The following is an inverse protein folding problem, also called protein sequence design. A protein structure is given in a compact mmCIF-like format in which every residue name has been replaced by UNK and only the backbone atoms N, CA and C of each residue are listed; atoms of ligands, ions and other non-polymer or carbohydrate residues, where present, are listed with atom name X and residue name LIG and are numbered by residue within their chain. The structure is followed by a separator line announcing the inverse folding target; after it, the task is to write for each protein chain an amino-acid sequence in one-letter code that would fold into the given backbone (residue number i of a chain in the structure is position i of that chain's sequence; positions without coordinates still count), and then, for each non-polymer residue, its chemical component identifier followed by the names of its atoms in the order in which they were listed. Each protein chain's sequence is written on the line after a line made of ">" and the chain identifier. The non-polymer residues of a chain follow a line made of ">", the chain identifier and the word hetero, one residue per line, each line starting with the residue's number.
data_IF_818655680034
#
_entry.id   IF_818655680034
#
_cell.length_a   1.000
_cell.length_b   1.000
_cell.length_c   1.000
_cell.angle_alpha   90.00
_cell.angle_beta   90.00
_cell.angle_gamma   90.00
#
_symmetry.space_group_name_H-M   'P 1'
#
loop_
_entity.id
_entity.type
_entity.pdbx_description
1 polymer ?
#
# COMPACT_ATOMS: atom_id res chain seq x y z
N UNK A 1 14.34 22.10 4.79
CA UNK A 1 14.96 21.21 5.40
C UNK A 1 13.88 20.86 6.01
N UNK A 2 13.38 19.43 5.81
CA UNK A 2 12.72 18.81 5.75
C UNK A 2 12.62 17.52 7.34
N UNK A 3 11.81 17.58 7.79
CA UNK A 3 12.45 16.81 9.42
C UNK A 3 10.68 16.05 9.49
N UNK A 4 11.46 14.23 9.10
CA UNK A 4 10.24 13.75 8.28
C UNK A 4 10.01 12.41 9.94
N UNK A 5 8.83 12.12 10.06
CA UNK A 5 8.57 10.94 10.97
C UNK A 5 8.45 9.31 10.08
N UNK A 6 9.13 8.66 10.43
CA UNK A 6 8.67 7.32 9.51
C UNK A 6 8.25 6.53 10.35
N UNK A 7 7.02 6.19 10.38
CA UNK A 7 6.28 4.83 11.37
C UNK A 7 6.46 3.56 10.72
N UNK A 8 7.05 2.31 10.90
CA UNK A 8 6.98 0.95 10.46
C UNK A 8 8.84 1.02 10.31
N UNK A 9 9.32 0.02 10.38
CA UNK A 9 10.47 -0.56 10.63
C UNK A 9 10.48 -2.09 10.16
N UNK A 10 9.95 -2.15 8.88
CA UNK A 10 9.60 -3.65 8.10
C UNK A 10 10.89 -3.69 6.84
N UNK A 11 10.43 -4.70 5.94
CA UNK A 11 10.98 -4.63 5.01
C UNK A 11 11.11 -3.27 4.04
N UNK A 12 10.04 -3.26 3.72
CA UNK A 12 9.24 -2.09 3.03
C UNK A 12 9.92 -0.59 3.49
N UNK A 13 9.59 -0.33 4.77
CA UNK A 13 10.47 0.80 5.43
C UNK A 13 11.14 0.86 5.45
N UNK A 14 12.29 -0.61 5.59
CA UNK A 14 13.82 -0.25 5.63
C UNK A 14 14.45 0.64 4.05
N UNK A 15 13.57 -0.21 2.89
CA UNK A 15 14.48 0.49 1.88
C UNK A 15 13.81 1.35 1.77
N UNK A 16 12.85 2.16 1.89
CA UNK A 16 12.55 3.75 2.02
C UNK A 16 13.16 4.41 2.60
N UNK A 17 13.27 3.73 3.93
CA UNK A 17 14.74 4.87 4.87
C UNK A 17 15.96 4.77 4.00
N UNK A 18 16.67 4.05 3.51
CA UNK A 18 17.66 3.70 3.04
C UNK A 18 18.00 4.58 1.90
N UNK A 19 16.63 4.90 1.32
CA UNK A 19 16.54 5.77 -0.19
C UNK A 19 16.23 7.63 0.31
N UNK A 20 15.42 7.68 1.28
CA UNK A 20 15.65 8.92 1.60
C UNK A 20 17.16 9.71 2.42
N UNK A 21 17.97 8.78 2.87
CA UNK A 21 19.10 8.52 3.49
C UNK A 21 20.08 9.04 2.00
N UNK A 22 19.87 8.79 1.13
CA UNK A 22 20.54 9.12 0.15
C UNK A 22 20.09 10.32 -0.59
N UNK A 23 19.15 10.93 -0.09
CA UNK A 23 18.86 12.46 -0.72
C UNK A 23 18.98 13.49 0.70
N UNK A 24 20.08 13.46 1.16
CA UNK A 24 19.90 14.01 2.72
C UNK A 24 19.84 15.75 2.83
N UNK A 25 19.91 16.33 1.66
CA UNK A 25 19.24 17.38 1.24
C UNK A 25 17.63 17.90 1.38
N UNK A 26 17.31 17.01 1.42
CA UNK A 26 15.76 16.76 1.13
C UNK A 26 15.27 16.13 2.44
N UNK A 27 15.82 14.39 2.99
CA UNK A 27 15.34 14.57 4.31
C UNK A 27 16.55 14.82 5.27
N UNK A 28 16.35 16.31 5.79
CA UNK A 28 17.84 16.16 7.08
C UNK A 28 17.47 16.00 7.91
N UNK A 29 16.69 15.43 8.54
CA UNK A 29 16.34 14.80 9.87
C UNK A 29 15.44 13.63 9.56
N UNK A 30 15.48 12.48 10.45
CA UNK A 30 14.16 11.27 10.41
C UNK A 30 14.21 10.70 11.51
N UNK A 31 13.35 10.85 12.07
CA UNK A 31 12.92 9.70 13.25
C UNK A 31 11.89 8.55 12.59
N UNK A 32 12.50 7.26 12.68
CA UNK A 32 12.51 5.79 12.82
C UNK A 32 11.46 5.68 14.45
N UNK A 33 10.22 5.11 14.12
CA UNK A 33 9.47 4.50 15.19
C UNK A 33 8.78 3.18 14.68
N UNK A 34 9.05 2.96 15.60
CA UNK A 34 8.14 1.44 15.58
C UNK A 34 7.58 0.52 16.86
N UNK A 35 7.14 -0.19 16.83
CA UNK A 35 6.67 -1.02 17.81
C UNK A 35 7.98 -1.61 19.04
N UNK A 36 8.33 -1.76 18.09
CA UNK A 36 10.07 -2.58 18.24
C UNK A 36 11.52 -1.50 18.15
N UNK A 37 11.01 -0.97 19.44
CA UNK A 37 12.56 0.18 18.82
C UNK A 37 13.83 0.18 19.18
N UNK A 38 14.52 -1.34 19.16
CA UNK A 38 15.49 -2.35 19.38
C UNK A 38 15.65 -2.77 17.39
N UNK A 39 15.05 -2.35 16.36
CA UNK A 39 14.80 -2.82 15.31
C UNK A 39 15.40 -1.35 14.47
N UNK A 40 14.61 0.02 15.43
CA UNK A 40 15.03 1.16 14.70
C UNK A 40 16.33 1.80 15.06
N UNK A 41 16.55 1.19 16.14
CA UNK A 41 18.35 1.52 16.62
C UNK A 41 19.28 0.84 15.34
N UNK A 42 19.00 -0.27 15.34
CA UNK A 42 19.77 -1.72 14.38
C UNK A 42 19.95 -0.47 12.97
N UNK A 43 18.93 -0.34 12.45
CA UNK A 43 18.91 -0.03 11.33
C UNK A 43 19.03 1.88 10.83
N UNK A 44 19.13 2.62 11.98
CA UNK A 44 19.34 3.66 12.63
C UNK A 44 21.46 3.38 12.22
N UNK A 45 21.67 2.53 13.14
CA UNK A 45 23.23 2.46 13.42
C UNK A 45 23.96 1.81 11.93
N UNK A 46 22.80 1.19 11.44
CA UNK A 46 23.60 0.55 10.02
C UNK A 46 23.53 2.17 8.99
N UNK A 47 22.86 2.77 8.99
CA UNK A 47 22.62 4.11 7.89
C UNK A 47 23.81 4.86 8.48
N UNK A 48 23.95 5.23 9.71
CA UNK A 48 24.60 6.35 10.40
C UNK A 48 25.74 6.66 9.38
N UNK A 49 26.64 5.95 9.15
CA UNK A 49 27.81 6.02 8.56
C UNK A 49 28.10 6.18 7.10
N UNK A 50 26.47 6.06 6.43
CA UNK A 50 26.57 5.95 4.66
C UNK A 50 25.47 7.69 4.49
N UNK A 51 25.13 8.29 5.09
CA UNK A 51 24.37 9.59 5.63
C UNK A 51 24.84 10.81 6.00
N UNK A 52 24.22 11.97 5.36
CA UNK A 52 24.34 12.85 6.74
C UNK A 52 22.93 13.46 7.33
N UNK A 53 21.88 12.55 6.79
CA UNK A 53 20.55 12.67 7.59
C UNK A 53 20.69 12.62 9.10
N UNK A 54 20.23 13.35 9.95
CA UNK A 54 20.38 12.88 11.46
C UNK A 54 19.03 11.76 11.74
N UNK A 55 19.37 10.99 11.94
CA UNK A 55 18.55 9.58 12.17
C UNK A 55 18.55 9.42 14.07
N UNK A 56 16.94 9.26 14.37
CA UNK A 56 16.69 9.62 15.50
C UNK A 56 15.95 8.29 15.56
N UNK A 57 15.74 7.79 16.28
CA UNK A 57 14.65 6.45 16.85
C UNK A 57 13.65 6.72 17.94
N UNK A 58 12.32 6.07 17.82
CA UNK A 58 11.57 5.84 19.17
C UNK A 58 10.53 4.95 19.01
N UNK A 59 10.35 4.83 20.08
CA UNK A 59 9.20 3.23 20.16
C UNK A 59 7.46 4.28 20.22
N UNK A 60 6.74 3.34 19.35
CA UNK A 60 5.46 3.76 19.03
C UNK A 60 4.25 2.44 18.96
N UNK A 61 3.54 2.54 19.88
CA UNK A 61 2.14 1.26 18.97
C UNK A 61 1.49 2.55 18.38
N UNK A 62 1.13 2.34 17.25
CA UNK A 62 1.01 3.16 16.02
C UNK A 62 -1.12 2.45 16.36
N UNK A 63 -1.42 1.93 16.97
CA UNK A 63 -3.37 1.52 17.06
C UNK A 63 -3.62 2.35 18.18
N UNK A 64 -2.37 3.04 18.92
CA UNK A 64 -2.70 3.78 19.57
C UNK A 64 -2.41 5.49 19.72
N UNK A 65 -3.86 6.52 19.08
CA UNK A 65 -4.22 7.93 19.04
C UNK A 65 -2.81 8.72 19.41
N UNK A 66 -3.24 8.06 21.07
CA UNK A 66 -2.65 9.33 22.22
C UNK A 66 -1.00 9.08 22.30
N UNK A 67 -0.21 7.94 21.90
CA UNK A 67 0.85 7.37 21.55
C UNK A 67 1.20 8.30 20.56
N UNK A 68 1.06 7.98 19.47
CA UNK A 68 1.55 8.84 18.31
C UNK A 68 0.97 10.55 18.17
N UNK A 69 0.23 10.87 18.71
CA UNK A 69 0.31 12.31 19.17
C UNK A 69 1.73 13.27 20.11
N UNK A 70 1.22 12.42 21.00
CA UNK A 70 2.40 12.21 21.81
C UNK A 70 4.25 12.34 21.13
N UNK A 71 4.45 11.47 20.46
CA UNK A 71 5.42 11.65 19.14
C UNK A 71 5.54 12.09 18.31
N UNK A 72 4.57 12.76 17.89
CA UNK A 72 4.45 13.82 16.57
C UNK A 72 4.82 15.39 17.54
N UNK A 73 4.49 15.40 18.72
CA UNK A 73 4.30 16.72 19.65
C UNK A 73 5.78 16.91 20.01
N UNK A 74 6.45 15.52 20.36
CA UNK A 74 7.99 15.60 20.58
C UNK A 74 9.25 15.70 19.73
N UNK A 75 8.35 15.27 18.73
CA UNK A 75 9.45 15.19 17.34
C UNK A 75 9.03 16.47 16.39
N UNK A 76 8.03 16.61 16.70
CA UNK A 76 7.56 18.05 15.49
C UNK A 76 8.22 17.63 14.47
N UNK A 77 7.20 16.76 13.64
CA UNK A 77 8.04 16.70 11.96
C UNK A 77 6.97 17.51 11.25
N UNK A 78 7.10 17.93 9.73
CA UNK A 78 6.90 18.42 8.61
C UNK A 78 5.84 17.39 7.88
N UNK A 79 6.18 16.02 7.96
CA UNK A 79 5.59 14.87 7.48
C UNK A 79 5.57 13.76 8.10
N UNK A 80 4.61 12.77 8.45
CA UNK A 80 4.64 11.70 8.94
C UNK A 80 4.31 10.61 7.67
N UNK A 81 5.30 9.92 7.79
CA UNK A 81 5.23 8.76 6.55
C UNK A 81 4.54 7.41 7.17
N UNK A 82 3.57 7.15 6.96
CA UNK A 82 2.97 5.91 7.28
C UNK A 82 3.63 4.64 6.57
N UNK A 83 4.77 3.74 6.76
CA UNK A 83 5.00 2.98 5.75
C UNK A 83 4.61 1.44 6.62
N UNK A 84 3.72 1.68 8.09
CA UNK A 84 3.45 0.55 8.71
C UNK A 84 2.19 -0.37 8.04
N UNK A 85 1.49 -1.26 8.97
CA UNK A 85 0.78 -1.96 8.09
C UNK A 85 -0.46 -1.20 7.78
N UNK A 86 -1.97 -1.04 7.14
CA UNK A 86 -2.71 -0.72 6.44
C UNK A 86 -3.98 -0.62 7.59
N UNK A 87 -3.65 -1.27 8.79
CA UNK A 87 -4.23 -1.35 9.95
C UNK A 87 -3.99 0.21 10.63
N UNK A 88 -3.47 0.48 10.55
CA UNK A 88 -2.61 1.79 11.54
C UNK A 88 -3.01 2.97 10.60
N UNK A 89 -3.29 3.16 9.39
CA UNK A 89 -4.00 4.35 8.49
C UNK A 89 -5.01 5.73 9.05
N UNK A 90 -5.72 4.71 9.86
CA UNK A 90 -7.13 6.34 10.17
C UNK A 90 -6.23 6.89 11.41
N UNK A 91 -5.44 5.69 12.39
CA UNK A 91 -5.13 6.34 13.54
C UNK A 91 -4.19 6.91 13.75
N UNK A 92 -3.40 6.94 12.38
CA UNK A 92 -2.15 7.70 12.56
C UNK A 92 -2.40 8.81 11.40
N UNK A 93 -3.62 9.20 10.65
CA UNK A 93 -4.57 10.55 10.51
C UNK A 93 -4.80 10.96 11.11
N UNK A 94 -5.70 10.71 12.30
CA UNK A 94 -5.98 11.18 13.37
C UNK A 94 -4.88 12.18 14.34
N UNK A 95 -4.58 11.12 14.32
CA UNK A 95 -2.79 12.30 15.43
C UNK A 95 -2.33 13.09 14.16
N UNK A 96 -2.12 12.95 12.99
CA UNK A 96 -1.60 13.89 11.97
C UNK A 96 -2.31 15.07 11.59
N UNK A 97 -4.25 15.03 11.76
CA UNK A 97 -4.95 16.34 12.40
C UNK A 97 -4.70 16.94 13.41
N UNK A 98 -4.82 16.12 14.43
CA UNK A 98 -4.50 16.74 15.89
C UNK A 98 -3.50 17.57 16.40
N UNK A 99 -2.47 17.38 15.65
CA UNK A 99 -1.21 18.05 15.34
C UNK A 99 -0.81 18.73 14.19
N UNK A 100 -1.18 18.96 13.25
CA UNK A 100 -1.81 20.22 12.22
C UNK A 100 -0.19 19.31 11.51
N UNK A 101 0.24 17.62 10.98
CA UNK A 101 0.74 17.97 10.29
C UNK A 101 0.63 17.06 9.40
N UNK A 102 1.38 17.11 8.00
CA UNK A 102 1.05 16.52 6.59
C UNK A 102 0.81 14.73 7.09
N UNK A 103 0.07 14.17 6.24
CA UNK A 103 0.20 12.25 6.34
C UNK A 103 0.75 12.39 4.83
N UNK A 104 1.55 10.68 4.93
CA UNK A 104 1.64 10.17 3.40
C UNK A 104 1.42 8.76 4.09
N UNK A 105 0.90 7.96 3.02
CA UNK A 105 1.03 6.28 3.09
C UNK A 105 1.35 5.66 2.04
N UNK A 106 0.95 3.93 1.90
CA UNK A 106 1.84 3.35 0.71
C UNK A 106 0.64 2.52 0.68
N UNK A 107 -0.37 2.65 1.15
CA UNK A 107 -1.24 1.65 0.69
C UNK A 107 -2.93 2.22 1.52
N UNK A 108 -3.89 1.63 0.94
CA UNK A 108 -5.45 1.70 1.77
C UNK A 108 -5.32 0.90 2.64
N UNK A 109 -6.59 2.04 4.01
CA UNK A 109 -6.72 1.06 5.21
C UNK A 109 -7.37 -0.38 4.87
N UNK A 110 -7.26 -1.40 5.86
CA UNK A 110 -8.32 -2.35 6.34
C UNK A 110 -8.28 -2.69 7.40
N UNK A 111 -9.27 -2.84 7.56
CA UNK A 111 -9.63 -2.96 9.31
C UNK A 111 -9.32 -4.73 9.54
N UNK A 112 -8.95 -4.48 10.95
CA UNK A 112 -8.58 -6.00 11.01
C UNK A 112 -9.54 -6.67 12.05
N UNK A 113 -10.54 -6.21 12.47
CA UNK A 113 -11.50 -6.89 12.43
C UNK A 113 -12.71 -7.52 11.45
N UNK A 114 -11.99 -8.39 10.49
CA UNK A 114 -13.11 -8.47 9.43
C UNK A 114 -13.98 -9.53 9.43
N UNK A 115 -13.68 -10.92 11.39
CA UNK A 115 -14.25 -11.80 11.21
C UNK A 115 -15.76 -10.70 12.11
N UNK A 116 -15.44 -9.48 12.55
CA UNK A 116 -16.67 -9.42 13.49
C UNK A 116 -17.97 -8.67 12.65
N UNK A 117 -19.19 -8.98 12.82
CA UNK A 117 -19.96 -9.45 11.66
C UNK A 117 -20.53 -7.32 11.79
N UNK A 118 -20.29 -7.01 12.57
CA UNK A 118 -20.88 -5.35 12.38
C UNK A 118 -19.68 -4.56 11.33
N UNK A 119 -18.36 -4.78 11.85
CA UNK A 119 -17.70 -4.51 10.88
C UNK A 119 -17.67 -5.19 9.54
N UNK A 120 -17.89 -5.87 9.33
CA UNK A 120 -18.15 -7.19 7.75
C UNK A 120 -19.36 -6.02 7.28
N UNK A 121 -20.58 -5.80 8.02
CA UNK A 121 -21.32 -4.80 7.30
C UNK A 121 -21.35 -3.50 6.77
N UNK A 122 -19.97 -2.94 7.60
CA UNK A 122 -19.87 -1.42 7.24
C UNK A 122 -18.74 -1.69 6.33
N UNK A 123 -18.09 -2.96 5.94
CA UNK A 123 -17.24 -2.57 5.03
C UNK A 123 -17.84 -3.11 3.91
N UNK A 124 -18.98 -4.29 3.61
CA UNK A 124 -19.12 -4.89 2.09
C UNK A 124 -20.62 -3.65 2.05
N UNK A 125 -21.00 -2.69 2.72
CA UNK A 125 -21.37 -1.94 2.24
C UNK A 125 -20.89 -0.63 1.37
N UNK A 126 -19.63 -0.44 2.29
CA UNK A 126 -19.00 0.69 1.61
C UNK A 126 -18.20 0.27 -0.13
N UNK A 127 -18.00 -1.42 -0.04
CA UNK A 127 -17.46 -2.12 -1.35
C UNK A 127 -18.96 -1.86 -2.05
N UNK A 128 -20.07 -2.12 -1.87
CA UNK A 128 -21.59 -1.65 -2.42
C UNK A 128 -21.85 -0.39 -3.20
N UNK A 129 -21.24 0.26 -2.48
CA UNK A 129 -21.19 2.11 -2.57
C UNK A 129 -20.69 2.20 -3.49
N UNK A 130 -19.09 1.76 -3.43
CA UNK A 130 -17.91 1.74 -4.10
C UNK A 130 -18.09 1.33 -5.84
N UNK A 131 -18.93 0.70 -6.05
CA UNK A 131 -19.40 -0.57 -6.73
C UNK A 131 -18.83 -1.65 -6.94
N UNK A 132 -17.73 -2.18 -6.42
CA UNK A 132 -17.25 -3.83 -6.27
C UNK A 132 -17.26 -4.29 -4.90
N UNK A 133 -17.03 -5.92 -5.19
CA UNK A 133 -16.84 -5.69 -3.67
C UNK A 133 -15.91 -6.61 -2.96
N UNK A 134 -14.65 -6.35 -3.62
CA UNK A 134 -13.25 -6.19 -3.30
C UNK A 134 -13.12 -5.84 -1.83
N UNK A 135 -12.14 -5.96 -1.44
CA UNK A 135 -11.69 -5.85 0.28
C UNK A 135 -10.66 -4.04 0.67
N UNK A 136 -10.29 -3.82 -0.51
CA UNK A 136 -9.23 -2.79 -1.44
C UNK A 136 -10.08 -1.85 -1.72
N UNK A 137 -9.98 -0.24 -0.54
CA UNK A 137 -10.59 0.80 -0.78
C UNK A 137 -10.23 1.68 -0.51
N UNK A 138 -10.09 2.82 -0.58
CA UNK A 138 -9.35 4.29 -0.64
C UNK A 138 -10.78 4.99 0.32
N UNK A 139 -11.75 4.82 0.08
CA UNK A 139 -13.12 5.57 1.17
C UNK A 139 -13.27 5.69 2.08
N UNK A 140 -12.04 5.02 2.78
CA UNK A 140 -12.10 5.41 4.52
C UNK A 140 -10.92 6.34 4.62
N UNK A 141 -10.14 6.41 3.89
CA UNK A 141 -9.23 7.59 3.76
C UNK A 141 -9.44 8.89 3.22
N UNK A 142 -10.39 8.82 2.30
CA UNK A 142 -11.07 9.90 1.56
C UNK A 142 -12.22 10.21 2.27
N UNK A 143 -12.18 9.83 3.51
CA UNK A 143 -13.73 10.24 4.38
C UNK A 143 -12.77 11.71 5.14
N UNK A 144 -11.78 11.58 5.16
CA UNK A 144 -10.86 12.77 6.01
C UNK A 144 -10.24 13.65 4.86
N UNK A 145 -10.59 13.96 3.68
CA UNK A 145 -10.34 14.48 2.42
C UNK A 145 -10.64 16.51 3.52
N UNK A 146 -11.90 16.29 3.77
CA UNK A 146 -12.68 17.27 3.57
C UNK A 146 -11.87 18.39 5.29
N UNK A 147 -11.80 17.39 6.50
CA UNK A 147 -10.85 17.64 7.50
C UNK A 147 -9.07 18.13 7.28
N UNK A 148 -8.38 17.11 5.95
CA UNK A 148 -7.29 17.78 5.69
C UNK A 148 -7.66 19.46 5.17
N UNK A 149 -8.17 19.16 4.33
CA UNK A 149 -8.57 20.50 3.68
C UNK A 149 -8.77 21.77 4.50
N UNK A 150 -9.86 21.72 5.36
CA UNK A 150 -10.53 22.50 6.51
C UNK A 150 -9.17 22.63 7.18
N UNK A 151 -7.93 22.01 7.45
CA UNK A 151 -6.55 22.30 8.22
C UNK A 151 -5.75 22.62 7.76
N UNK A 152 -6.01 22.56 6.49
CA UNK A 152 -4.61 23.18 5.36
C UNK A 152 -3.24 22.46 4.72
N UNK A 153 -3.64 21.20 5.69
CA UNK A 153 -3.10 19.81 5.34
C UNK A 153 -2.74 19.06 4.39
N UNK A 154 -2.00 17.82 3.54
CA UNK A 154 -2.00 17.78 2.31
C UNK A 154 -1.66 15.71 3.16
N UNK A 155 -3.01 14.94 2.68
CA UNK A 155 -2.90 13.99 2.81
C UNK A 155 -2.57 13.12 1.36
N UNK A 156 -1.03 12.46 1.30
CA UNK A 156 -0.92 12.13 -0.66
C UNK A 156 -1.07 10.50 0.39
N UNK A 157 -1.66 9.88 -0.74
CA UNK A 157 -2.00 8.65 -0.12
C UNK A 157 -1.59 7.55 -1.33
N UNK A 158 -1.37 6.69 -1.34
CA UNK A 158 -0.73 5.11 -1.67
C UNK A 158 0.24 5.65 -2.39
N UNK A 159 1.56 6.25 -2.10
CA UNK A 159 2.14 6.32 -2.65
C UNK A 159 3.75 5.95 -2.40
N UNK A 160 3.42 4.43 -2.72
CA UNK A 160 4.34 3.25 -3.11
C UNK A 160 4.86 2.88 -4.59
N UNK A 161 4.71 1.56 -4.71
CA UNK A 161 5.29 0.95 -5.98
C UNK A 161 4.14 0.97 -6.82
N UNK A 162 3.14 -0.12 -6.32
CA UNK A 162 2.06 -0.13 -6.72
C UNK A 162 0.95 -0.41 -5.21
N UNK A 163 0.21 0.96 -5.41
CA UNK A 163 0.28 2.00 -5.88
C UNK A 163 1.02 3.16 -5.62
N UNK A 164 1.57 4.02 -6.38
CA UNK A 164 2.12 4.70 -6.23
C UNK A 164 2.91 5.29 -7.88
N UNK A 165 4.34 4.38 -7.80
CA UNK A 165 5.08 4.46 -9.25
C UNK A 165 4.04 4.30 -10.79
N UNK A 166 3.25 3.20 -10.37
CA UNK A 166 2.48 2.54 -11.73
C UNK A 166 1.57 4.06 -11.98
N UNK A 167 1.05 4.64 -11.12
CA UNK A 167 0.20 6.02 -11.51
C UNK A 167 0.66 7.09 -12.35
N UNK A 168 2.00 7.06 -11.10
CA UNK A 168 3.20 8.13 -11.88
C UNK A 168 3.67 7.71 -13.54
N UNK A 169 3.89 6.86 -13.72
CA UNK A 169 4.36 5.97 -14.65
C UNK A 169 3.06 6.69 -16.36
N UNK A 170 1.87 6.68 -15.42
CA UNK A 170 0.42 6.65 -16.52
C UNK A 170 0.29 7.96 -16.65
N UNK A 171 0.83 8.84 -15.94
CA UNK A 171 0.29 10.47 -15.48
C UNK A 171 1.21 11.26 -16.65
N UNK A 172 2.98 10.29 -16.10
CA UNK A 172 3.61 10.51 -17.52
C UNK A 172 3.72 10.51 -18.99
N UNK A 173 3.27 9.22 -19.26
CA UNK A 173 2.89 8.56 -20.42
C UNK A 173 1.62 9.87 -21.11
N UNK A 174 0.48 9.63 -20.70
CA UNK A 174 -0.12 10.88 -21.02
C UNK A 174 -0.30 12.17 -21.28
N UNK A 175 1.08 12.70 -20.85
CA UNK A 175 1.94 14.10 -20.67
C UNK A 175 2.45 14.30 -21.98
N UNK A 176 3.57 13.09 -22.29
CA UNK A 176 4.58 13.47 -22.79
C UNK A 176 4.61 12.26 -23.70
N UNK A 177 3.95 11.06 -24.08
CA UNK A 177 4.15 9.92 -25.13
C UNK A 177 2.91 9.99 -25.99
N UNK A 178 1.80 10.40 -25.48
CA UNK A 178 0.05 9.90 -25.50
C UNK A 178 -0.65 10.95 -26.37
N UNK A 179 -1.58 10.95 -26.81
CA UNK A 179 -2.50 12.11 -26.64
C UNK A 179 -3.80 11.83 -26.10
N UNK A 180 -4.45 10.42 -26.17
CA UNK A 180 -5.09 9.77 -25.78
C UNK A 180 -4.70 8.64 -24.99
N UNK A 181 -5.36 8.17 -24.07
CA UNK A 181 -4.80 6.74 -23.58
C UNK A 181 -6.35 5.62 -23.32
N UNK A 182 -6.73 4.57 -24.20
CA UNK A 182 -7.60 4.04 -24.70
C UNK A 182 -7.80 3.12 -23.85
N UNK A 183 -6.80 2.08 -23.54
CA UNK A 183 -6.12 1.30 -22.22
C UNK A 183 -5.06 0.97 -21.51
N UNK A 184 -5.17 0.87 -20.18
CA UNK A 184 -4.16 0.29 -19.29
C UNK A 184 -3.89 -1.18 -18.55
N UNK A 185 -3.11 -1.30 -19.03
CA UNK A 185 -2.58 -2.83 -18.48
C UNK A 185 -1.43 -3.09 -17.33
N UNK A 186 -1.70 -2.86 -16.08
CA UNK A 186 -0.59 -2.93 -15.14
C UNK A 186 0.06 -4.49 -15.36
N UNK A 187 1.10 -4.26 -15.47
CA UNK A 187 1.71 -5.73 -15.21
C UNK A 187 2.92 -5.76 -14.16
N UNK A 188 2.75 -6.27 -12.98
CA UNK A 188 3.40 -6.79 -12.45
C UNK A 188 4.09 -8.01 -12.13
N UNK A 189 5.58 -7.88 -12.03
CA UNK A 189 6.29 -8.98 -12.14
C UNK A 189 7.27 -9.54 -10.89
N UNK A 190 7.25 -10.03 -10.28
CA UNK A 190 8.36 -10.27 -9.37
C UNK A 190 9.49 -11.74 -10.42
N UNK A 191 10.65 -10.92 -9.90
CA UNK A 191 11.46 -11.30 -10.97
C UNK A 191 12.71 -12.28 -9.90
N UNK A 192 12.43 -12.02 -8.31
CA UNK A 192 13.44 -12.31 -7.28
C UNK A 192 13.10 -13.86 -7.09
N UNK A 193 13.98 -14.14 -6.45
CA UNK A 193 14.21 -15.50 -5.71
C UNK A 193 14.88 -15.48 -4.05
N UNK A 194 13.46 -15.65 -3.02
CA UNK A 194 13.66 -16.00 -1.82
C UNK A 194 14.69 -17.13 -0.99
N UNK A 195 14.99 -18.10 -1.94
CA UNK A 195 15.44 -19.09 -1.76
C UNK A 195 14.69 -20.29 -0.89
N UNK A 196 13.45 -19.90 -0.94
CA UNK A 196 11.89 -20.96 -0.33
C UNK A 196 11.64 -21.45 -1.26
N UNK A 197 10.93 -22.28 -0.71
CA UNK A 197 9.95 -23.12 -1.71
C UNK A 197 8.60 -22.84 -1.61
N UNK A 198 8.17 -21.67 -0.15
CA UNK A 198 6.99 -20.77 -0.44
C UNK A 198 7.66 -19.52 0.26
N UNK A 199 7.49 -18.41 0.15
CA UNK A 199 7.83 -17.15 0.56
C UNK A 199 6.53 -16.11 0.02
N UNK A 200 6.17 -15.29 0.66
CA UNK A 200 5.81 -13.37 0.18
C UNK A 200 6.14 -12.81 0.65
N UNK A 201 6.52 -11.18 -0.64
CA UNK A 201 7.20 -10.41 -0.75
C UNK A 201 6.74 -9.10 0.57
N UNK A 202 5.63 -9.43 0.92
CA UNK A 202 5.38 -8.57 2.19
C UNK A 202 4.61 -9.22 3.14
N UNK A 203 3.87 -8.36 3.88
CA UNK A 203 3.00 -9.21 4.99
C UNK A 203 2.03 -10.20 4.18
N UNK A 204 2.55 -11.68 4.86
CA UNK A 204 1.35 -13.19 4.16
C UNK A 204 0.32 -13.22 4.45
N UNK A 205 -0.09 -12.39 5.38
CA UNK A 205 -1.86 -12.26 5.83
C UNK A 205 -2.17 -11.09 4.62
N UNK A 206 -1.98 -10.00 4.22
CA UNK A 206 -2.63 -9.44 2.93
C UNK A 206 -2.44 -10.02 2.08
N UNK A 207 -1.37 -10.16 1.82
CA UNK A 207 -1.18 -10.59 0.29
C UNK A 207 -1.81 -12.24 -0.12
N UNK A 208 -1.95 -12.93 1.32
CA UNK A 208 -3.23 -14.08 1.18
C UNK A 208 -5.01 -13.68 0.86
N UNK A 209 -4.90 -12.23 1.73
CA UNK A 209 -6.57 -12.05 1.41
C UNK A 209 -5.96 -11.03 -0.24
N UNK A 210 -5.28 -10.56 -0.46
CA UNK A 210 -5.31 -10.22 -1.81
C UNK A 210 -5.56 -11.05 -2.98
N UNK A 211 -4.82 -12.82 -2.92
CA UNK A 211 -5.29 -13.58 -4.34
C UNK A 211 -6.45 -13.87 -3.93
N UNK A 212 -7.07 -14.56 -2.67
CA UNK A 212 -8.30 -14.74 -1.93
C UNK A 212 -9.39 -13.85 -2.36
N UNK A 213 -9.21 -12.56 -2.46
CA UNK A 213 -10.27 -11.76 -2.52
C UNK A 213 -10.99 -12.13 -4.31
N UNK A 214 -12.25 -11.23 -4.69
CA UNK A 214 -12.49 -11.12 -5.96
C UNK A 214 -12.19 -10.30 -7.30
N UNK A 215 -11.41 -10.72 -7.59
CA UNK A 215 -11.04 -9.86 -8.92
C UNK A 215 -11.51 -9.01 -9.44
N UNK A 216 -11.48 -7.42 -9.92
CA UNK A 216 -12.38 -6.10 -10.32
C UNK A 216 -11.44 -5.76 -11.26
N UNK A 217 -11.62 -5.01 -12.15
CA UNK A 217 -11.15 -3.72 -13.04
C UNK A 217 -12.23 -3.25 -13.90
N UNK A 218 -11.58 -1.80 -14.32
CA UNK A 218 -12.51 -0.85 -14.37
C UNK A 218 -12.90 -1.60 -16.37
N UNK A 219 -13.80 -0.97 -17.09
CA UNK A 219 -14.03 -1.42 -17.82
C UNK A 219 -15.36 -0.47 -18.46
N UNK A 220 -15.26 0.06 -19.44
CA UNK A 220 -16.84 1.17 -20.09
C UNK A 220 -17.09 1.83 -18.97
N UNK A 221 -16.89 2.76 -17.97
CA UNK A 221 -17.14 3.87 -17.33
C UNK A 221 -17.64 2.98 -16.02
N UNK A 222 -17.27 1.56 -15.87
CA UNK A 222 -17.83 0.74 -14.42
C UNK A 222 -16.67 0.07 -14.55
N UNK A 223 -16.97 -0.52 -13.03
CA UNK A 223 -16.65 -1.59 -12.34
C UNK A 223 -17.28 -3.10 -12.97
N UNK A 224 -16.02 -4.29 -13.31
CA UNK A 224 -16.35 -5.11 -13.83
C UNK A 224 -15.90 -6.30 -12.80
N UNK A 225 -16.82 -7.13 -12.11
CA UNK A 225 -15.96 -8.02 -10.95
C UNK A 225 -16.25 -9.31 -11.47
N UNK A 226 -14.96 -9.87 -11.58
CA UNK A 226 -14.86 -11.33 -11.36
C UNK A 226 -14.44 -12.05 -10.12
N UNK A 227 -15.01 -13.76 -10.38
CA UNK A 227 -14.11 -14.81 -9.39
C UNK A 227 -12.70 -14.27 -9.08
N UNK A 228 -12.28 -14.78 -7.87
CA UNK A 228 -10.77 -15.06 -7.65
C UNK A 228 -10.33 -15.88 -8.51
N UNK A 229 -8.57 -15.11 -9.01
CA UNK A 229 -7.25 -15.39 -9.85
C UNK A 229 -8.30 -16.15 -11.03
N UNK A 230 -9.15 -15.67 -11.75
CA UNK A 230 -10.15 -16.29 -12.63
C UNK A 230 -9.55 -15.95 -14.16
N UNK A 231 -9.17 -14.94 -13.96
CA UNK A 231 -8.28 -14.63 -15.74
C UNK A 231 -7.01 -14.34 -15.28
N UNK A 232 -6.10 -15.35 -15.80
CA UNK A 232 -5.08 -15.90 -16.16
C UNK A 232 -4.43 -15.82 -17.54
N UNK A 233 -3.22 -14.92 -17.50
CA UNK A 233 -2.26 -14.31 -19.14
C UNK A 233 -1.24 -14.53 -18.77
N UNK A 234 -0.18 -15.15 -19.91
CA UNK A 234 0.91 -15.30 -19.73
C UNK A 234 1.78 -14.25 -20.00
N UNK A 235 2.53 -13.63 -19.82
CA UNK A 235 3.66 -12.56 -20.37
C UNK A 235 5.02 -12.90 -20.73
N UNK A 236 5.98 -12.46 -21.71
CA UNK A 236 7.31 -12.66 -21.67
C UNK A 236 7.68 -10.94 -20.78
N UNK A 237 8.36 -11.38 -19.82
CA UNK A 237 8.95 -9.67 -19.16
C UNK A 237 10.56 -9.73 -19.58
N UNK A 238 10.76 -8.34 -20.32
CA UNK A 238 12.72 -8.62 -20.97
C UNK A 238 13.08 -9.05 -19.70
N UNK A 239 14.52 -9.59 -19.50
CA UNK A 239 15.09 -10.23 -18.64
C UNK A 239 14.80 -11.48 -17.75
N UNK A 240 13.48 -11.52 -17.50
CA UNK A 240 13.24 -12.06 -16.55
C UNK A 240 12.45 -13.54 -17.30
N UNK A 241 11.80 -13.45 -18.38
CA UNK A 241 11.43 -14.94 -19.17
C UNK A 241 9.46 -14.48 -18.87
N UNK A 242 9.38 -15.62 -19.32
CA UNK A 242 7.25 -15.91 -19.76
C UNK A 242 7.21 -16.21 -17.88
N UNK A 243 6.28 -15.48 -17.50
CA UNK A 243 5.42 -15.49 -16.56
C UNK A 243 3.78 -15.98 -16.78
N UNK A 244 3.16 -16.38 -15.39
CA UNK A 244 1.89 -16.37 -15.61
C UNK A 244 1.43 -15.29 -14.79
N UNK A 245 0.55 -14.87 -15.29
CA UNK A 245 0.02 -13.40 -14.60
C UNK A 245 -1.53 -13.78 -14.34
N UNK A 246 -2.06 -13.34 -12.99
CA UNK A 246 -3.43 -12.93 -12.69
C UNK A 246 -3.94 -11.53 -12.72
N UNK A 247 -5.45 -11.74 -13.19
CA UNK A 247 -5.94 -10.57 -13.00
C UNK A 247 -6.42 -9.98 -11.60
N UNK A 248 -6.30 -9.27 -10.69
CA UNK A 248 -6.79 -8.49 -9.47
C UNK A 248 -7.75 -7.52 -9.07
N UNK A 249 -8.28 -7.23 -8.32
CA UNK A 249 -8.45 -5.80 -8.27
C UNK A 249 -6.90 -5.09 -7.80
N UNK A 250 -6.97 -3.94 -7.62
CA UNK A 250 -5.72 -2.93 -7.40
C UNK A 250 -6.19 -1.77 -6.82
N UNK A 251 -5.88 -0.93 -6.11
CA UNK A 251 -5.62 0.04 -5.95
C UNK A 251 -5.76 1.10 -6.57
N UNK A 252 -4.76 1.19 -7.15
CA UNK A 252 -4.25 2.64 -8.51
C UNK A 252 -5.32 2.41 -9.58
N UNK A 253 -6.08 1.57 -9.82
CA UNK A 253 -7.38 1.40 -10.83
C UNK A 253 -8.29 2.51 -10.35
N UNK A 254 -8.43 2.74 -8.84
CA UNK A 254 -9.54 3.68 -8.70
C UNK A 254 -8.82 5.13 -9.09
N UNK A 255 -7.74 5.46 -9.01
CA UNK A 255 -7.09 6.90 -9.07
C UNK A 255 -6.73 7.20 -10.71
N UNK A 256 -6.62 5.89 -11.40
CA UNK A 256 -6.72 6.25 -12.85
C UNK A 256 -7.90 5.73 -13.18
N UNK A 257 -8.56 5.53 -13.18
CA UNK A 257 -9.93 5.57 -13.28
C UNK A 257 -10.82 7.20 -13.35
N UNK A 258 -10.81 7.89 -12.10
CA UNK A 258 -10.57 8.78 -11.73
C UNK A 258 -10.18 10.36 -12.57
N UNK A 259 -8.68 10.07 -12.67
CA UNK A 259 -7.73 10.89 -13.40
C UNK A 259 -7.42 10.54 -15.42
N UNK A 260 -7.88 9.30 -15.55
CA UNK A 260 -7.86 9.19 -16.99
C UNK A 260 -9.56 8.95 -17.70
N UNK A 261 -10.45 9.27 -17.33
CA UNK A 261 -11.57 9.59 -17.93
C UNK A 261 -12.02 8.61 -19.25
N UNK A 262 -10.82 9.02 -20.22
CA UNK A 262 -10.96 8.62 -21.01
C UNK A 262 -10.52 6.97 -21.72
N UNK A 263 -9.81 6.30 -20.27
CA UNK A 263 -9.40 4.91 -20.53
C UNK A 263 -10.75 4.22 -20.57
N UNK A 264 -10.82 3.52 -21.75
CA UNK A 264 -12.22 2.41 -21.54
C UNK A 264 -11.83 1.07 -20.80
N UNK A 265 -10.30 0.83 -20.40
CA UNK A 265 -10.10 -0.09 -19.87
C UNK A 265 -8.79 0.21 -18.83
N UNK A 266 -8.99 -0.40 -17.52
CA UNK A 266 -7.67 -0.16 -16.48
C UNK A 266 -7.94 -2.06 -15.81
N UNK A 267 -6.51 -2.42 -15.81
CA UNK A 267 -6.41 -4.01 -15.50
C UNK A 267 -5.07 -4.14 -14.79
N UNK A 268 -5.16 -4.91 -13.44
CA UNK A 268 -3.87 -5.17 -12.89
C UNK A 268 -3.70 -6.65 -13.14
N UNK A 269 -2.73 -7.01 -13.17
CA UNK A 269 -2.07 -8.20 -13.29
C UNK A 269 -0.90 -8.48 -12.62
N UNK A 270 -1.01 -9.73 -11.66
CA UNK A 270 0.48 -10.40 -10.88
C UNK A 270 0.91 -11.09 -10.81
N UNK A 271 1.65 -11.51 -10.98
CA UNK A 271 2.66 -12.86 -11.39
C UNK A 271 2.73 -13.33 -10.16
N UNK A 272 2.20 -15.28 -10.39
CA UNK A 272 2.15 -16.08 -9.19
C UNK A 272 2.95 -17.20 -9.59
N UNK A 273 4.26 -17.42 -9.25
CA UNK A 273 4.46 -18.75 -9.28
C UNK A 273 3.67 -20.32 -9.17
N UNK A 274 3.95 -21.55 -9.91
CA UNK A 274 3.19 -22.55 -9.33
C UNK A 274 2.79 -23.18 -8.26
N UNK A 275 4.62 -23.04 -7.51
CA UNK A 275 4.68 -23.36 -6.37
C UNK A 275 4.12 -22.73 -5.61
N UNK A 276 3.88 -21.49 -5.31
CA UNK A 276 2.90 -20.60 -4.65
C UNK A 276 1.66 -20.42 -4.92
N UNK A 277 1.33 -21.26 -5.93
CA UNK A 277 -0.50 -21.50 -5.65
C UNK A 277 -0.47 -22.44 -5.16
N UNK A 278 0.42 -23.51 -5.68
CA UNK A 278 0.21 -24.86 -4.78
C UNK A 278 0.43 -25.25 -3.56
N UNK A 279 1.22 -24.52 -2.67
CA UNK A 279 0.93 -24.14 -1.42
C UNK A 279 -0.25 -23.58 -0.94
N UNK A 280 -0.30 -22.23 -1.37
CA UNK A 280 -1.80 -21.42 -1.59
C UNK A 280 -2.74 -22.33 -1.41
N UNK A 281 -3.46 -23.83 -2.35
CA UNK A 281 -4.84 -24.52 -2.21
C UNK A 281 -4.14 -25.41 -1.48
N UNK A 282 -2.78 -25.73 -0.58
CA UNK A 282 -2.74 -26.74 0.33
C UNK A 282 -3.19 -26.38 1.68
N UNK A 283 -3.18 -24.97 1.72
CA UNK A 283 -2.90 -24.20 3.03
C UNK A 283 -4.55 -23.95 3.04
N UNK A 284 -4.96 -23.90 1.99
CA UNK A 284 -6.98 -23.47 2.01
C UNK A 284 -7.62 -24.94 2.23
N UNK A 285 -7.20 -26.24 1.84
CA UNK A 285 -7.47 -27.36 2.05
C UNK A 285 -7.82 -27.94 3.43
N UNK A 286 -6.34 -27.26 3.84
CA UNK A 286 -6.71 -27.68 5.59
C UNK A 286 -6.91 -26.70 6.51
N UNK A 287 -7.47 -25.85 5.59
CA UNK A 287 -8.60 -24.98 6.77
C UNK A 287 -7.54 -23.51 7.63
N UNK A 288 -6.22 -23.76 7.05
CA UNK A 288 -4.69 -22.69 7.91
C UNK A 288 -5.07 -21.28 7.05
N UNK A 289 -5.65 -20.98 5.98
CA UNK A 289 -6.21 -19.97 5.33
C UNK A 289 -7.45 -19.71 4.63
N UNK A 290 -7.84 -18.64 4.60
CA UNK A 290 -9.37 -17.87 3.68
C UNK A 290 -10.32 -18.35 3.85
N UNK A 291 -11.33 -19.66 4.44
CA UNK A 291 -12.10 -19.50 4.27
C UNK A 291 -12.95 -18.51 5.27
N UNK A 292 -12.27 -18.27 6.36
CA UNK A 292 -13.09 -17.07 7.36
C UNK A 292 -13.71 -15.35 6.53
N UNK A 293 -12.81 -15.41 5.65
CA UNK A 293 -13.44 -14.25 4.81
C UNK A 293 -13.79 -14.35 3.47
N UNK A 294 -14.94 -16.13 3.37
CA UNK A 294 -15.98 -16.16 2.37
C UNK A 294 -17.59 -15.95 3.69
#
# INVERSE_FOLDING_TARGET
>A
MSKVLIIGCGGVASVAIHKCCQVPEVFTEICIASRTKAKCDKLAAELAPKTTTKITTAQVDADKVEEVIALIKAYQPDLVMNIALPYQDLTIMDACLACGVNYMDTANYEPENTDDPAWRAVYEKRCKEAGFSAYFDYSWQWAYAKKFEEAGLTALLGSGFDPGVTQAYCAYAKKHEFDTIDTIDILDCNGGDHGYAFATNFNPEINLREVSAPGSYWENGHWVEIPAMSIKREYTFDQVGQKDMYLLHHEEIESLAKNIPEAKRIRFFMTFGQSYLDHMRCLEDVGKIGRAHV
#
